data_IF_682925808631
#
_entry.id   IF_682925808631
#
_cell.length_a   1.000
_cell.length_b   1.000
_cell.length_c   1.000
_cell.angle_alpha   90.00
_cell.angle_beta   90.00
_cell.angle_gamma   90.00
#
_symmetry.space_group_name_H-M   'P 1'
#
loop_
_entity.id
_entity.type
_entity.pdbx_description
1 polymer ?
#
# COMPACT_ATOMS: atom_id res chain seq x y z
N UNK A 1 -6.06 8.56 -7.82
CA UNK A 1 -5.04 6.70 -7.81
C UNK A 1 -6.01 5.56 -8.34
N UNK A 2 -5.53 5.39 -9.79
CA UNK A 2 -6.19 4.20 -10.34
C UNK A 2 -6.07 2.78 -9.46
N UNK A 3 -7.27 2.49 -8.93
CA UNK A 3 -7.03 0.92 -8.15
C UNK A 3 -8.19 -0.16 -9.02
N UNK A 4 -7.53 -1.27 -9.61
CA UNK A 4 -8.01 -2.16 -10.15
C UNK A 4 -8.24 -3.17 -9.03
N UNK A 5 -9.86 -3.66 -8.80
CA UNK A 5 -10.64 -4.53 -8.04
C UNK A 5 -10.37 -5.90 -8.90
N UNK A 6 -10.48 -7.11 -8.02
CA UNK A 6 -10.91 -8.15 -8.31
C UNK A 6 -12.21 -8.52 -7.30
N UNK A 7 -13.26 -8.49 -8.08
CA UNK A 7 -15.01 -8.93 -7.18
C UNK A 7 -14.54 -10.53 -6.65
N UNK A 8 -14.98 -10.23 -5.43
CA UNK A 8 -14.97 -11.78 -4.63
C UNK A 8 -13.74 -11.72 -3.34
N UNK A 9 -12.47 -10.83 -3.79
CA UNK A 9 -11.34 -11.40 -2.40
C UNK A 9 -11.39 -10.40 -1.90
N UNK A 10 -13.03 -9.50 -1.43
CA UNK A 10 -12.48 -8.68 -0.38
C UNK A 10 -13.57 -8.12 0.66
N UNK A 11 -13.73 -8.27 1.88
CA UNK A 11 -14.79 -7.96 2.46
C UNK A 11 -15.36 -6.37 2.03
N UNK A 12 -16.66 -6.31 2.50
CA UNK A 12 -17.13 -4.97 2.46
C UNK A 12 -16.43 -3.56 3.37
N UNK A 13 -16.27 -4.00 4.40
CA UNK A 13 -15.22 -2.97 5.24
C UNK A 13 -13.96 -2.52 4.19
N UNK A 14 -13.47 -4.05 4.10
CA UNK A 14 -11.58 -3.63 2.99
C UNK A 14 -12.34 -2.26 1.80
N UNK A 15 -13.11 -2.86 1.34
CA UNK A 15 -13.57 -1.75 0.20
C UNK A 15 -13.84 -0.59 0.40
N UNK A 16 -14.48 0.02 1.40
CA UNK A 16 -14.98 1.04 2.12
C UNK A 16 -13.48 1.65 2.69
N UNK A 17 -12.55 1.31 3.31
CA UNK A 17 -11.35 1.49 3.06
C UNK A 17 -10.60 1.71 2.39
N UNK A 18 -10.74 1.09 1.28
CA UNK A 18 -9.51 1.38 -0.12
C UNK A 18 -10.23 2.43 -0.99
N UNK A 19 -11.67 2.63 -0.87
CA UNK A 19 -12.17 3.95 -1.37
C UNK A 19 -11.90 4.85 -0.69
N UNK A 20 -11.71 5.21 0.37
CA UNK A 20 -11.02 6.10 1.48
C UNK A 20 -9.25 6.70 1.13
N UNK A 21 -8.87 5.29 0.91
CA UNK A 21 -7.24 5.47 0.27
C UNK A 21 -7.32 5.99 -0.92
N UNK A 22 -7.90 5.15 -2.05
CA UNK A 22 -8.33 6.02 -3.42
C UNK A 22 -8.80 7.38 -3.31
N UNK A 23 -9.56 8.48 -2.63
CA UNK A 23 -9.43 9.55 -2.39
C UNK A 23 -9.17 10.44 -2.24
N UNK A 24 -8.14 9.83 -1.17
CA UNK A 24 -6.87 10.58 -0.27
C UNK A 24 -5.98 10.87 -1.30
N UNK A 25 -5.32 9.97 -1.80
CA UNK A 25 -4.02 9.50 -2.41
C UNK A 25 -4.61 9.93 -4.05
N UNK A 26 -5.70 10.54 -4.48
CA UNK A 26 -6.32 11.18 -5.60
C UNK A 26 -7.01 12.28 -5.63
N UNK A 27 -6.74 13.53 -4.78
CA UNK A 27 -8.13 14.14 -4.73
C UNK A 27 -8.04 14.68 -6.15
N UNK A 28 -9.94 14.64 -6.39
CA UNK A 28 -10.28 15.10 -7.47
C UNK A 28 -9.46 16.57 -7.88
N UNK A 29 -9.75 16.45 -8.85
CA UNK A 29 -8.89 18.62 -9.26
C UNK A 29 -9.71 19.48 -8.70
N UNK A 30 -9.33 20.55 -8.35
CA UNK A 30 -9.94 21.61 -7.54
C UNK A 30 -10.89 22.13 -8.77
N UNK A 31 -12.17 22.27 -8.24
CA UNK A 31 -13.24 23.25 -8.70
C UNK A 31 -12.72 24.43 -9.34
N UNK A 32 -11.84 24.77 -10.14
CA UNK A 32 -11.74 25.67 -10.83
C UNK A 32 -13.08 26.77 -10.86
N UNK A 33 -13.09 28.01 -10.21
CA UNK A 33 -14.07 28.70 -10.01
C UNK A 33 -14.11 29.59 -11.20
N UNK A 34 -15.44 29.58 -11.57
CA UNK A 34 -15.39 29.86 -13.44
C UNK A 34 -15.25 31.52 -13.92
N UNK A 35 -13.83 31.39 -13.98
CA UNK A 35 -13.20 32.81 -14.33
C UNK A 35 -12.45 32.39 -15.92
N UNK A 36 -13.08 33.09 -16.45
CA UNK A 36 -11.98 32.60 -18.14
C UNK A 36 -11.03 33.76 -18.09
N UNK A 37 -9.33 33.08 -17.72
CA UNK A 37 -8.39 34.08 -18.45
C UNK A 37 -7.13 32.34 -17.99
N UNK A 38 -6.83 32.02 -19.16
CA UNK A 38 -5.35 31.57 -18.94
C UNK A 38 -5.34 29.95 -18.29
N UNK A 39 -5.52 29.13 -18.71
CA UNK A 39 -5.89 27.79 -17.83
C UNK A 39 -4.48 27.05 -18.14
N UNK A 40 -3.55 28.04 -19.08
CA UNK A 40 -2.41 26.54 -18.94
C UNK A 40 -1.30 27.24 -18.15
N UNK A 41 -1.03 28.11 -17.69
CA UNK A 41 -0.34 28.42 -16.48
C UNK A 41 -0.34 27.94 -14.73
N UNK A 42 -1.95 27.70 -14.53
CA UNK A 42 -1.95 27.11 -13.56
C UNK A 42 -2.44 25.62 -13.22
N UNK A 43 -2.74 24.87 -14.63
CA UNK A 43 -2.23 23.58 -14.68
C UNK A 43 -0.29 22.89 -14.62
N UNK A 44 0.76 23.83 -14.98
CA UNK A 44 1.74 23.69 -14.70
C UNK A 44 1.76 23.73 -13.06
N UNK A 45 1.27 24.53 -12.27
CA UNK A 45 1.74 24.07 -10.88
C UNK A 45 1.06 23.22 -9.91
N UNK A 46 -0.20 22.94 -11.11
CA UNK A 46 -0.61 21.55 -10.28
C UNK A 46 0.03 20.52 -10.06
N UNK A 47 1.09 20.00 -11.22
CA UNK A 47 1.82 18.72 -12.23
C UNK A 47 3.32 18.68 -10.65
N UNK A 48 3.34 19.87 -10.29
CA UNK A 48 4.77 19.91 -9.00
C UNK A 48 4.50 19.50 -7.66
N UNK A 49 2.94 18.99 -7.55
CA UNK A 49 3.33 18.83 -6.30
C UNK A 49 2.48 17.14 -5.87
N UNK A 50 2.26 16.69 -7.23
CA UNK A 50 1.11 15.33 -6.73
C UNK A 50 2.75 14.04 -6.70
N UNK A 51 2.68 13.30 -6.38
CA UNK A 51 3.80 12.25 -6.15
C UNK A 51 2.89 10.91 -7.46
N UNK A 52 2.02 11.35 -8.06
CA UNK A 52 1.07 10.89 -8.52
C UNK A 52 1.43 10.67 -10.03
N UNK A 53 1.16 9.50 -11.04
CA UNK A 53 0.02 8.14 -10.50
C UNK A 53 0.52 7.36 -9.68
N UNK A 54 0.18 6.80 -9.23
CA UNK A 54 0.21 5.29 -8.35
C UNK A 54 -0.90 4.59 -8.62
N UNK A 55 -0.65 3.49 -9.21
CA UNK A 55 -2.05 2.46 -9.22
C UNK A 55 -1.68 1.18 -7.91
N UNK A 56 -3.15 1.29 -7.46
CA UNK A 56 -3.69 0.44 -6.86
C UNK A 56 -4.31 -1.30 -7.50
N UNK A 57 -4.11 -1.96 -6.77
CA UNK A 57 -4.07 -3.12 -6.87
C UNK A 57 -4.98 -3.96 -5.69
N UNK A 58 -6.12 -4.36 -6.42
CA UNK A 58 -6.92 -5.38 -4.69
C UNK A 58 -7.54 -6.33 -4.60
N UNK A 59 -7.72 -6.78 -3.98
CA UNK A 59 -8.91 -8.20 -3.77
C UNK A 59 -8.01 -9.69 -5.06
N UNK A 60 -6.60 -9.30 -4.94
CA UNK A 60 -6.11 -10.57 -5.97
C UNK A 60 -5.26 -11.51 -5.52
N UNK A 61 -5.38 -13.17 -5.65
CA UNK A 61 -5.08 -13.99 -5.25
C UNK A 61 -3.34 -14.12 -6.24
N UNK A 62 -2.59 -14.56 -5.57
CA UNK A 62 -0.99 -14.59 -6.09
C UNK A 62 -0.27 -16.07 -5.98
N UNK A 63 -0.24 -16.93 -6.64
CA UNK A 63 0.24 -17.64 -6.60
C UNK A 63 2.07 -18.08 -7.28
N UNK A 64 2.70 -18.31 -6.26
CA UNK A 64 3.91 -18.61 -7.09
C UNK A 64 4.34 -20.04 -7.33
N UNK A 65 4.18 -20.28 -8.45
CA UNK A 65 4.51 -21.41 -9.23
C UNK A 65 5.56 -22.48 -8.89
N UNK A 66 6.65 -21.81 -8.46
CA UNK A 66 7.94 -22.65 -8.22
C UNK A 66 7.86 -23.31 -6.71
N UNK A 67 7.12 -22.38 -5.84
CA UNK A 67 6.89 -22.50 -4.25
C UNK A 67 5.71 -23.66 -3.71
N UNK A 68 4.89 -23.18 -4.84
CA UNK A 68 3.22 -23.44 -4.03
C UNK A 68 2.65 -23.03 -3.69
N UNK A 69 3.21 -21.80 -3.38
CA UNK A 69 2.82 -20.50 -2.23
C UNK A 69 1.55 -19.32 -2.53
N UNK A 70 0.44 -19.76 -2.51
CA UNK A 70 -0.76 -19.04 -2.57
C UNK A 70 -0.83 -18.07 -1.13
N UNK A 71 -0.89 -16.75 -1.86
CA UNK A 71 -1.29 -15.46 -0.66
C UNK A 71 -2.41 -14.72 -1.44
N UNK A 72 -3.51 -14.12 -0.92
CA UNK A 72 -4.26 -13.14 -0.84
C UNK A 72 -3.95 -11.85 -0.65
N UNK A 73 -3.93 -10.83 -1.78
CA UNK A 73 -3.24 -9.07 -1.30
C UNK A 73 -4.98 -8.66 -0.92
N UNK A 74 -4.74 -7.87 0.28
CA UNK A 74 -5.96 -6.76 0.59
C UNK A 74 -5.93 -5.52 -0.71
N UNK A 75 -4.96 -5.05 -0.78
CA UNK A 75 -4.25 -4.29 -0.87
C UNK A 75 -2.73 -4.09 -1.88
N UNK A 76 -2.55 -3.48 -2.71
CA UNK A 76 -1.07 -3.08 -3.20
C UNK A 76 -1.10 -2.16 -4.00
N UNK A 77 -0.11 -1.28 -3.86
CA UNK A 77 0.21 0.17 -4.12
C UNK A 77 1.37 0.30 -4.68
N UNK A 78 1.36 0.60 -6.11
CA UNK A 78 3.08 0.59 -6.38
C UNK A 78 3.06 2.59 -6.66
N UNK A 79 3.99 2.65 -6.31
CA UNK A 79 4.29 4.40 -6.07
C UNK A 79 5.42 4.27 -6.27
N UNK A 80 6.19 5.76 -7.21
CA UNK A 80 7.46 6.06 -7.60
C UNK A 80 8.49 5.48 -7.18
N UNK A 81 8.36 5.52 -5.97
CA UNK A 81 8.94 4.96 -4.47
C UNK A 81 9.33 3.45 -4.40
N UNK A 82 8.42 3.09 -4.27
CA UNK A 82 8.13 1.69 -3.63
C UNK A 82 6.80 0.73 -4.36
N UNK A 83 6.89 -0.32 -4.03
CA UNK A 83 5.74 -1.06 -3.64
C UNK A 83 5.25 -1.26 -2.36
N UNK A 84 4.12 -1.32 -2.52
CA UNK A 84 3.52 -0.95 -0.94
C UNK A 84 2.59 -1.80 -0.51
N UNK A 85 2.76 -3.23 0.07
CA UNK A 85 1.67 -4.32 0.56
C UNK A 85 0.77 -3.86 1.72
N UNK A 86 -0.13 -3.48 1.49
CA UNK A 86 -0.95 -3.21 2.52
C UNK A 86 -2.21 -4.22 3.31
N UNK A 87 -2.36 -4.89 4.27
CA UNK A 87 -3.26 -5.83 4.68
C UNK A 87 -4.03 -4.95 5.68
N UNK A 88 -5.46 -5.19 5.17
CA UNK A 88 -6.38 -4.24 6.16
C UNK A 88 -6.70 -4.65 7.56
N UNK A 89 -7.64 -4.40 8.16
CA UNK A 89 -7.27 -5.22 9.52
C UNK A 89 -8.91 -4.22 10.17
N UNK A 90 -9.95 -4.66 10.25
CA UNK A 90 -11.08 -3.97 10.65
C UNK A 90 -11.33 -4.62 11.95
N UNK A 91 -10.43 -4.47 12.96
CA UNK A 91 -11.05 -4.82 14.30
C UNK A 91 -11.05 -3.52 15.20
N UNK A 92 -12.44 -3.95 15.47
CA UNK A 92 -13.20 -2.89 16.32
C UNK A 92 -12.91 -3.01 18.13
N UNK A 93 -13.08 -2.01 18.90
CA UNK A 93 -13.00 -2.02 20.26
C UNK A 93 -12.19 -3.06 21.09
N UNK A 94 -11.49 -2.83 22.16
CA UNK A 94 -10.44 -3.40 22.70
C UNK A 94 -9.11 -3.44 22.40
N UNK A 95 -8.19 -3.98 23.26
CA UNK A 95 -6.56 -4.40 22.73
C UNK A 95 -6.13 -5.33 22.39
N UNK A 96 -4.99 -5.03 21.53
CA UNK A 96 -4.24 -5.93 20.35
C UNK A 96 -2.76 -5.47 21.31
N UNK A 97 -2.72 -7.33 21.60
CA UNK A 97 -1.69 -7.57 21.82
C UNK A 97 -0.80 -8.53 21.17
N UNK A 98 0.61 -9.15 21.12
CA UNK A 98 1.24 -10.22 20.74
C UNK A 98 2.03 -11.23 21.19
N UNK A 99 1.51 -12.48 21.32
CA UNK A 99 2.74 -12.82 21.82
C UNK A 99 3.04 -14.46 21.06
N UNK A 100 4.34 -14.81 21.04
CA UNK A 100 4.73 -15.96 20.13
C UNK A 100 4.06 -16.32 18.92
N UNK A 101 4.42 -14.76 17.84
CA UNK A 101 4.26 -14.73 16.71
C UNK A 101 2.20 -14.85 16.53
N UNK A 102 1.83 -14.41 17.52
CA UNK A 102 0.34 -14.56 17.84
C UNK A 102 -0.23 -13.42 18.02
N UNK A 103 -1.45 -12.81 17.38
CA UNK A 103 -2.14 -11.32 17.97
C UNK A 103 -3.10 -11.79 18.32
N UNK A 104 -3.33 -11.40 19.79
CA UNK A 104 -4.62 -11.54 20.08
C UNK A 104 -5.39 -10.05 20.47
N UNK A 105 -7.03 -10.08 20.94
CA UNK A 105 -7.89 -9.04 20.68
C UNK A 105 -8.45 -9.71 22.36
N UNK A 106 -8.51 -8.42 23.54
CA UNK A 106 -8.96 -8.68 24.74
C UNK A 106 -8.80 -10.40 25.20
N UNK A 107 -7.47 -10.71 24.90
CA UNK A 107 -7.15 -12.02 24.82
C UNK A 107 -8.08 -13.07 24.50
N UNK A 108 -8.69 -13.18 23.69
CA UNK A 108 -9.02 -13.81 22.31
C UNK A 108 -7.87 -13.72 21.43
N UNK A 109 -7.41 -15.21 21.18
CA UNK A 109 -6.72 -15.47 19.96
C UNK A 109 -7.09 -14.90 18.50
N UNK A 110 -7.01 -14.23 18.28
CA UNK A 110 -7.13 -13.71 16.60
C UNK A 110 -6.43 -14.25 15.51
N UNK A 111 -5.37 -15.04 15.79
CA UNK A 111 -4.32 -16.09 14.89
C UNK A 111 -2.89 -15.48 14.55
N UNK A 112 -2.15 -16.07 13.64
CA UNK A 112 -0.88 -15.42 13.91
C UNK A 112 -0.70 -14.35 13.25
N UNK A 113 -0.15 -13.36 13.93
CA UNK A 113 0.58 -12.12 13.31
C UNK A 113 0.53 -11.38 12.29
N UNK A 114 -0.40 -10.80 11.48
CA UNK A 114 -0.43 -10.18 10.40
C UNK A 114 0.55 -9.49 9.98
N UNK A 115 1.49 -8.91 10.72
CA UNK A 115 2.78 -8.74 10.35
C UNK A 115 3.61 -9.82 9.84
N UNK A 116 3.95 -10.55 10.33
CA UNK A 116 4.94 -12.29 9.56
C UNK A 116 4.35 -12.48 8.30
N UNK A 117 2.47 -12.99 8.31
CA UNK A 117 2.18 -13.54 7.60
C UNK A 117 2.40 -12.27 6.25
N UNK A 118 2.24 -10.86 6.18
CA UNK A 118 2.38 -10.30 5.34
C UNK A 118 4.00 -9.58 5.11
N UNK A 119 5.05 -10.44 6.05
CA UNK A 119 6.09 -10.14 5.49
C UNK A 119 6.53 -11.17 4.69
N UNK A 120 6.04 -12.71 5.10
CA UNK A 120 6.23 -13.36 3.82
C UNK A 120 5.58 -13.30 2.33
N UNK A 121 4.30 -12.78 2.68
CA UNK A 121 3.95 -11.59 1.02
C UNK A 121 4.97 -11.01 0.41
N UNK A 122 5.99 -9.93 1.34
CA UNK A 122 6.73 -9.14 0.88
C UNK A 122 7.77 -9.74 0.26
N UNK A 123 8.27 -10.93 0.88
CA UNK A 123 9.47 -11.76 0.00
C UNK A 123 9.08 -12.06 -1.27
N UNK A 124 7.73 -12.97 -1.28
CA UNK A 124 7.79 -13.56 -2.74
C UNK A 124 7.37 -12.70 -3.25
N UNK A 125 6.56 -11.64 -3.05
CA UNK A 125 6.56 -10.33 -4.43
C UNK A 125 7.97 -9.71 -4.82
N UNK A 126 8.48 -9.16 -3.81
CA UNK A 126 10.13 -8.73 -3.69
C UNK A 126 11.01 -10.14 -5.00
N UNK A 127 10.84 -11.24 -4.59
CA UNK A 127 11.21 -12.27 -5.36
C UNK A 127 11.12 -12.58 -6.62
N UNK A 128 9.57 -12.15 -7.10
CA UNK A 128 8.91 -11.99 -8.35
C UNK A 128 8.72 -10.99 -8.95
N UNK A 129 9.59 -9.87 -8.46
CA UNK A 129 9.47 -8.36 -8.88
C UNK A 129 11.72 -8.70 -9.47
N UNK A 130 12.31 -9.29 -8.27
CA UNK A 130 13.39 -9.27 -9.50
C UNK A 130 13.82 -10.19 -10.16
N UNK A 131 12.83 -11.30 -10.32
CA UNK A 131 12.95 -11.97 -11.77
C UNK A 131 12.65 -11.26 -13.31
N UNK A 132 11.90 -10.40 -12.77
CA UNK A 132 11.17 -9.64 -13.80
C UNK A 132 12.09 -8.39 -13.92
N UNK A 133 12.86 -8.18 -13.48
CA UNK A 133 14.28 -6.88 -13.20
C UNK A 133 14.66 -6.58 -14.92
N UNK A 134 14.84 -6.98 -15.83
CA UNK A 134 15.10 -7.42 -17.07
C UNK A 134 13.94 -5.79 -17.85
N UNK A 135 12.97 -6.34 -17.15
CA UNK A 135 11.28 -5.26 -17.56
C UNK A 135 11.24 -3.84 -17.20
N UNK A 136 12.54 -3.51 -16.59
CA UNK A 136 12.16 -2.05 -15.70
C UNK A 136 13.58 -1.29 -16.10
N UNK A 137 13.00 0.21 -16.29
CA UNK A 137 13.93 0.95 -16.88
C UNK A 137 14.89 0.92 -15.91
N UNK A 138 15.19 0.68 -14.71
CA UNK A 138 16.97 0.55 -13.83
C UNK A 138 16.48 -0.87 -13.60
N UNK A 139 17.57 -1.96 -14.25
CA UNK A 139 17.26 -2.97 -14.13
C UNK A 139 18.32 -3.81 -13.06
N UNK A 140 19.16 -2.84 -12.38
CA UNK A 140 20.45 -2.63 -11.48
C UNK A 140 19.82 -2.66 -10.01
N UNK A 141 18.48 -1.73 -9.86
CA UNK A 141 17.79 -1.55 -8.88
C UNK A 141 16.17 -1.54 -8.86
N UNK A 142 15.91 -2.16 -9.03
CA UNK A 142 13.86 -2.65 -9.38
C UNK A 142 13.66 -2.28 -8.17
N UNK A 143 12.66 -1.99 -8.13
CA UNK A 143 11.36 -1.22 -6.98
C UNK A 143 11.13 -1.86 -5.74
N UNK A 144 11.89 -1.44 -4.57
CA UNK A 144 11.83 -2.52 -3.24
C UNK A 144 10.03 -3.05 -2.99
N UNK A 145 9.71 -3.78 -2.10
CA UNK A 145 8.29 -4.03 -1.76
C UNK A 145 8.65 -3.98 -0.18
N UNK A 146 7.78 -2.73 0.23
CA UNK A 146 7.76 -2.61 1.48
C UNK A 146 6.17 -2.92 2.01
N UNK A 147 5.67 -2.91 2.91
CA UNK A 147 4.01 -3.85 3.84
C UNK A 147 4.27 -2.70 5.08
N UNK A 148 1.97 -2.72 5.19
CA UNK A 148 2.07 -2.24 6.43
C UNK A 148 1.11 -2.57 6.70
N UNK A 149 0.68 -3.14 7.87
CA UNK A 149 -0.76 -3.29 8.06
C UNK A 149 -1.45 -1.69 8.88
N UNK A 150 -2.69 -1.90 8.26
CA UNK A 150 -3.99 -0.62 8.41
C UNK A 150 -4.90 -1.65 9.55
N UNK A 151 -5.04 -0.58 10.37
CA UNK A 151 -6.19 -0.68 10.96
C UNK A 151 -7.82 -0.08 11.16
N UNK A 152 -8.23 -0.32 9.99
CA UNK A 152 -9.58 0.24 10.11
C UNK A 152 -10.68 0.12 10.74
N UNK A 153 -10.42 -0.14 11.50
CA UNK A 153 -11.32 -0.39 12.80
C UNK A 153 -10.51 1.02 13.89
N UNK A 154 -11.29 0.04 15.32
CA UNK A 154 -10.52 1.53 16.93
C UNK A 154 -10.04 0.27 17.31
N UNK A 155 -9.50 -0.25 17.18
CA UNK A 155 -9.06 -1.33 18.43
C UNK A 155 -7.89 -0.77 18.71
N UNK A 156 -7.26 -0.37 19.50
CA UNK A 156 -6.03 -0.23 20.67
C UNK A 156 -4.81 -1.16 20.00
N UNK A 157 -3.65 -0.94 19.52
CA UNK A 157 -2.96 -1.50 19.48
C UNK A 157 -1.45 -0.87 19.76
N UNK A 158 -1.53 -0.32 20.69
CA UNK A 158 -0.39 0.74 21.33
C UNK A 158 0.37 -0.63 21.93
N UNK A 159 -0.36 -1.32 22.83
CA UNK A 159 0.37 -2.84 23.05
C UNK A 159 1.45 -3.52 22.63
N UNK A 160 1.25 -3.57 21.16
CA UNK A 160 2.22 -4.17 20.24
C UNK A 160 3.73 -4.32 20.14
N UNK A 161 4.58 -5.24 20.36
CA UNK A 161 5.95 -5.08 20.77
C UNK A 161 6.49 -3.85 19.24
N UNK A 162 7.46 -3.29 19.54
CA UNK A 162 7.81 -2.22 18.48
C UNK A 162 8.81 -2.85 17.11
N UNK A 163 8.56 -3.81 16.79
CA UNK A 163 8.63 -4.63 15.66
C UNK A 163 7.60 -4.72 15.16
N UNK A 164 6.48 -4.64 15.63
CA UNK A 164 5.13 -5.21 14.85
C UNK A 164 4.12 -3.66 14.97
N UNK A 165 4.91 -2.85 15.58
CA UNK A 165 3.77 -1.63 15.80
C UNK A 165 4.44 -0.69 14.84
N UNK A 166 5.76 -0.73 14.24
CA UNK A 166 6.11 -0.06 13.51
C UNK A 166 6.04 -0.36 11.56
N UNK A 167 5.36 -1.68 11.72
CA UNK A 167 4.26 -2.05 10.53
C UNK A 167 3.00 -1.97 10.94
N UNK A 168 2.51 -1.26 11.57
CA UNK A 168 1.30 -1.02 12.25
C UNK A 168 0.50 0.32 12.10
N UNK A 169 -0.18 0.25 11.10
CA UNK A 169 -0.69 2.16 11.57
C UNK A 169 -2.64 2.35 11.76
N UNK A 170 -3.15 3.02 12.13
CA UNK A 170 -4.45 3.71 12.04
C UNK A 170 -4.73 3.80 10.67
N UNK A 171 -5.74 3.83 10.28
CA UNK A 171 -6.85 4.23 8.69
C UNK A 171 -5.67 5.63 8.54
N UNK A 172 -5.98 6.87 9.38
CA UNK A 172 -5.83 7.57 9.38
C UNK A 172 -4.69 8.22 9.28
N UNK A 173 -3.59 7.55 10.21
CA UNK A 173 -2.12 7.56 10.37
C UNK A 173 -1.39 7.10 8.42
N UNK A 174 -2.34 6.26 8.34
CA UNK A 174 -1.79 5.57 6.98
C UNK A 174 -2.01 7.10 5.93
N UNK A 175 -3.33 6.57 5.59
CA UNK A 175 -3.80 8.27 5.19
C UNK A 175 -3.16 9.72 5.00
N UNK A 176 -2.67 10.10 6.07
CA UNK A 176 -1.58 10.68 5.98
C UNK A 176 -0.42 10.67 5.35
N UNK A 177 -0.06 9.44 4.78
CA UNK A 177 0.94 9.21 4.02
C UNK A 177 0.94 9.87 2.85
N UNK A 178 -0.45 10.63 2.20
CA UNK A 178 -0.49 11.37 0.47
C UNK A 178 0.36 12.37 1.22
N UNK A 179 0.69 12.91 2.27
CA UNK A 179 1.81 14.00 2.45
C UNK A 179 3.17 13.60 2.08
N UNK A 180 3.98 13.92 0.83
CA UNK A 180 5.20 13.70 0.25
C UNK A 180 5.85 14.10 1.29
N UNK A 181 6.22 14.22 2.26
CA UNK A 181 7.28 14.41 3.33
C UNK A 181 6.72 14.10 4.56
N UNK A 182 5.96 13.17 4.63
CA UNK A 182 5.67 12.21 5.51
C UNK A 182 6.08 10.65 4.88
N UNK A 183 5.72 10.99 3.79
CA UNK A 183 5.52 9.35 2.82
C UNK A 183 7.48 9.36 3.02
N UNK A 184 7.85 10.27 2.27
CA UNK A 184 9.86 10.09 2.11
C UNK A 184 10.31 9.69 3.72
N UNK A 185 10.20 10.16 4.73
CA UNK A 185 10.39 9.94 6.02
C UNK A 185 10.09 8.49 6.66
N UNK A 186 8.93 8.18 6.51
CA UNK A 186 8.74 6.77 6.95
C UNK A 186 9.84 5.86 5.75
N UNK A 187 9.43 5.86 4.49
CA UNK A 187 10.15 4.93 3.54
C UNK A 187 11.71 4.94 3.17
N UNK A 188 12.10 6.11 3.51
CA UNK A 188 13.12 7.03 2.88
C UNK A 188 14.01 6.03 1.28
N UNK A 189 12.87 6.63 0.39
CA UNK A 189 13.03 5.43 -0.67
C UNK A 189 14.93 6.05 -1.55
N UNK A 190 15.31 4.85 -2.01
CA UNK A 190 16.70 4.92 -2.69
C UNK A 190 16.30 5.35 -3.76
N UNK A 191 16.94 6.65 -4.17
CA UNK A 191 17.13 7.30 -5.49
C UNK A 191 17.30 6.88 -6.51
N UNK A 192 18.28 5.36 -7.07
CA UNK A 192 18.07 4.50 -8.00
C UNK A 192 17.05 3.98 -7.90
N UNK A 193 16.09 3.41 -7.32
CA UNK A 193 15.19 2.91 -7.45
C UNK A 193 13.95 3.03 -7.25
N UNK A 194 13.94 3.58 -8.52
CA UNK A 194 12.77 4.70 -8.58
C UNK A 194 11.85 4.36 -9.96
N UNK A 195 10.43 4.19 -9.86
CA UNK A 195 9.30 3.26 -11.00
C UNK A 195 9.27 4.59 -11.76
N UNK A 196 9.28 4.68 -12.79
CA UNK A 196 9.02 5.68 -13.74
C UNK A 196 7.91 5.16 -14.79
N UNK A 197 7.02 6.33 -15.19
CA UNK A 197 5.81 5.97 -15.73
C UNK A 197 6.05 5.32 -16.48
N UNK A 198 6.64 4.77 -17.38
CA UNK A 198 7.10 3.57 -18.11
C UNK A 198 7.16 2.09 -17.77
N UNK A 199 7.44 1.89 -16.68
CA UNK A 199 7.52 0.95 -15.81
C UNK A 199 5.92 0.59 -15.13
N UNK A 200 5.08 1.36 -14.98
CA UNK A 200 3.55 0.92 -14.22
C UNK A 200 3.28 -0.28 -15.19
N UNK A 201 3.19 -0.62 -16.27
CA UNK A 201 2.92 -1.70 -17.75
C UNK A 201 3.44 -2.71 -16.71
N UNK A 202 4.68 -2.64 -16.42
CA UNK A 202 5.03 -4.47 -15.88
C UNK A 202 4.12 -5.37 -14.45
N UNK A 203 3.80 -3.74 -14.31
CA UNK A 203 2.82 -4.33 -12.63
C UNK A 203 1.70 -4.75 -13.19
N UNK A 204 1.02 -4.02 -14.72
CA UNK A 204 -0.19 -4.60 -14.60
C UNK A 204 -0.48 -6.04 -15.69
N UNK A 205 1.32 -6.61 -15.85
CA UNK A 205 1.03 -7.91 -15.83
C UNK A 205 1.45 -8.81 -14.88
N UNK A 206 1.82 -8.20 -13.93
CA UNK A 206 2.51 -9.13 -12.79
C UNK A 206 1.65 -9.41 -11.80
N UNK A 207 0.27 -8.69 -11.95
CA UNK A 207 -0.83 -8.46 -11.23
C UNK A 207 -2.15 -8.57 -11.75
#
# INVERSE_FOLDING_TARGET
MEIKIWEGGLQAQELNAIEKIKLTFCPPPPKLPNQGKSVQGQLRNISGSSMFPWKGYAGFRFVDVNSGYEGEFDLVIVTHCNVLIIELKDWNNGKVTSCKDNWYKNSRLMGRSPVSITRNKKFLLDNKIKRERHRFTNKDFPPSVEFLIVMTGNADFSQLPDHERLHTLSLDDFLSLSDRKIFQNKFRPHPAAQVLNKDFHVFDDLF
#
